data_IF_271972985733
#
_entry.id   IF_271972985733
#
_cell.length_a   1.000
_cell.length_b   1.000
_cell.length_c   1.000
_cell.angle_alpha   90.00
_cell.angle_beta   90.00
_cell.angle_gamma   90.00
#
_symmetry.space_group_name_H-M   'P 1'
#
loop_
_entity.id
_entity.type
_entity.pdbx_description
1 polymer ?
#
# COMPACT_ATOMS: atom_id res chain seq x y z
N UNK A 1 -26.66 -7.21 -66.71
CA UNK A 1 -27.02 -7.06 -64.64
C UNK A 1 -27.81 -7.95 -63.73
N UNK A 2 -27.33 -8.32 -63.19
CA UNK A 2 -28.40 -9.74 -63.03
C UNK A 2 -29.14 -9.96 -62.01
N UNK A 3 -30.13 -10.58 -61.62
CA UNK A 3 -31.22 -11.26 -61.28
C UNK A 3 -30.67 -11.22 -60.06
N UNK A 4 -29.25 -11.52 -59.76
CA UNK A 4 -28.40 -12.14 -58.63
C UNK A 4 -28.55 -11.10 -57.23
N UNK A 5 -28.52 -9.79 -57.80
CA UNK A 5 -28.03 -8.72 -56.71
C UNK A 5 -29.48 -8.57 -56.10
N UNK A 6 -30.68 -8.42 -56.88
CA UNK A 6 -32.07 -8.54 -55.85
C UNK A 6 -32.87 -9.34 -54.90
N UNK A 7 -32.17 -10.60 -55.40
CA UNK A 7 -32.45 -11.98 -54.96
C UNK A 7 -31.52 -12.07 -53.34
N UNK A 8 -29.98 -11.96 -53.63
CA UNK A 8 -29.08 -11.80 -52.52
C UNK A 8 -30.42 -10.59 -51.54
N UNK A 9 -30.74 -9.53 -51.97
CA UNK A 9 -31.23 -8.50 -51.09
C UNK A 9 -32.75 -8.67 -50.37
N UNK A 10 -33.05 -9.76 -50.86
CA UNK A 10 -34.43 -10.09 -50.79
C UNK A 10 -34.21 -11.15 -49.81
N UNK A 11 -33.13 -12.19 -49.75
CA UNK A 11 -32.77 -13.34 -48.30
C UNK A 11 -32.72 -12.18 -47.58
N UNK A 12 -31.33 -11.68 -47.62
CA UNK A 12 -31.28 -10.73 -46.61
C UNK A 12 -32.43 -10.17 -45.70
N UNK A 13 -33.48 -9.25 -46.09
CA UNK A 13 -34.41 -8.88 -45.72
C UNK A 13 -35.53 -9.87 -45.00
N UNK A 14 -35.78 -11.01 -45.87
CA UNK A 14 -36.09 -12.02 -45.17
C UNK A 14 -35.67 -12.63 -43.63
N UNK A 15 -34.03 -12.88 -43.52
CA UNK A 15 -33.50 -13.37 -42.78
C UNK A 15 -33.80 -12.13 -41.37
N UNK A 16 -33.32 -10.54 -41.57
CA UNK A 16 -33.62 -10.29 -40.57
C UNK A 16 -35.43 -9.92 -40.22
N UNK A 17 -36.30 -9.82 -40.74
CA UNK A 17 -37.57 -9.95 -40.32
C UNK A 17 -37.78 -11.14 -39.58
N UNK A 18 -37.15 -12.38 -39.83
CA UNK A 18 -37.54 -13.70 -39.65
C UNK A 18 -36.73 -13.73 -37.89
N UNK A 19 -35.80 -13.18 -38.01
CA UNK A 19 -35.00 -13.08 -37.07
C UNK A 19 -35.93 -11.62 -35.35
N UNK A 20 -36.49 -10.63 -36.49
CA UNK A 20 -37.00 -10.29 -35.41
C UNK A 20 -38.15 -10.78 -34.69
N UNK A 21 -39.00 -11.52 -35.43
CA UNK A 21 -40.11 -12.31 -35.70
C UNK A 21 -39.81 -13.48 -34.16
N UNK A 22 -38.80 -13.73 -34.56
CA UNK A 22 -38.32 -14.99 -33.39
C UNK A 22 -38.01 -14.26 -32.00
N UNK A 23 -36.69 -13.76 -32.02
CA UNK A 23 -37.08 -12.46 -31.08
C UNK A 23 -38.08 -11.85 -30.01
N UNK A 24 -38.87 -11.49 -30.64
CA UNK A 24 -40.09 -11.35 -30.28
C UNK A 24 -41.14 -12.48 -29.87
N UNK A 25 -41.40 -13.71 -30.40
CA UNK A 25 -42.10 -14.72 -30.23
C UNK A 25 -41.80 -15.36 -28.56
N UNK A 26 -40.51 -15.36 -28.30
CA UNK A 26 -39.73 -16.21 -27.40
C UNK A 26 -40.14 -15.08 -26.21
N UNK A 27 -40.48 -13.92 -25.92
CA UNK A 27 -40.45 -13.04 -25.06
C UNK A 27 -41.89 -13.46 -24.17
N UNK A 28 -42.79 -14.01 -24.86
CA UNK A 28 -44.08 -13.42 -24.50
C UNK A 28 -44.60 -14.84 -23.87
N UNK A 29 -43.72 -16.19 -24.08
CA UNK A 29 -44.45 -17.65 -23.93
C UNK A 29 -44.34 -17.85 -23.00
N UNK A 30 -42.95 -17.84 -22.43
CA UNK A 30 -42.07 -18.56 -20.98
C UNK A 30 -42.87 -18.40 -20.15
N UNK A 31 -44.13 -19.13 -19.58
CA UNK A 31 -44.54 -18.66 -18.21
C UNK A 31 -44.68 -19.83 -17.69
N UNK A 32 -43.38 -20.38 -17.26
CA UNK A 32 -42.55 -21.52 -16.24
C UNK A 32 -41.83 -21.00 -15.23
N UNK A 33 -42.58 -19.95 -14.05
CA UNK A 33 -41.86 -19.36 -12.85
C UNK A 33 -41.84 -20.67 -12.11
N UNK A 34 -40.52 -21.23 -12.19
CA UNK A 34 -39.73 -22.00 -11.28
C UNK A 34 -39.03 -21.26 -10.61
N UNK A 35 -39.95 -20.86 -8.95
CA UNK A 35 -39.18 -20.10 -8.23
C UNK A 35 -38.24 -21.18 -7.31
N UNK A 36 -36.95 -21.40 -7.91
CA UNK A 36 -35.86 -21.90 -6.58
C UNK A 36 -36.00 -21.24 -5.81
N UNK A 37 -36.36 -21.11 -4.72
CA UNK A 37 -35.99 -20.43 -3.09
C UNK A 37 -34.55 -21.12 -2.41
N UNK A 38 -33.67 -20.97 -3.30
CA UNK A 38 -32.60 -20.98 -2.56
C UNK A 38 -31.92 -19.53 -2.02
N UNK A 39 -32.68 -18.82 -0.96
CA UNK A 39 -31.57 -18.43 -0.04
C UNK A 39 -30.89 -19.19 0.55
N UNK A 40 -29.85 -18.65 -0.27
CA UNK A 40 -28.81 -19.32 0.80
C UNK A 40 -28.81 -18.65 2.19
N UNK A 41 -28.21 -19.56 3.53
CA UNK A 41 -28.58 -19.22 4.75
C UNK A 41 -27.45 -17.62 4.99
N UNK A 42 -28.08 -17.27 5.68
CA UNK A 42 -26.81 -15.93 5.95
C UNK A 42 -25.18 -16.11 6.26
N UNK A 43 -25.27 -17.46 6.85
CA UNK A 43 -24.15 -18.20 7.28
C UNK A 43 -23.17 -18.53 5.86
N UNK A 44 -23.76 -18.91 4.66
CA UNK A 44 -23.24 -18.94 3.40
C UNK A 44 -22.84 -17.86 2.46
N UNK A 45 -23.36 -16.51 3.20
CA UNK A 45 -23.12 -15.25 2.53
C UNK A 45 -21.43 -14.72 2.05
N UNK A 46 -21.05 -14.33 1.31
CA UNK A 46 -19.52 -14.09 1.27
C UNK A 46 -19.24 -12.94 2.52
N UNK A 47 -20.06 -11.85 2.83
CA UNK A 47 -19.61 -10.88 3.79
C UNK A 47 -19.87 -11.94 5.03
N UNK A 48 -20.40 -12.78 5.52
CA UNK A 48 -20.25 -13.42 6.48
C UNK A 48 -19.08 -14.91 6.54
N UNK A 49 -18.54 -14.69 5.42
CA UNK A 49 -17.45 -16.13 5.12
C UNK A 49 -16.64 -15.02 5.41
N UNK A 50 -16.40 -13.68 4.93
CA UNK A 50 -14.78 -12.72 5.39
C UNK A 50 -15.25 -12.35 6.83
N UNK A 51 -16.33 -12.49 7.53
CA UNK A 51 -16.85 -12.16 9.09
C UNK A 51 -16.27 -12.78 9.61
N UNK A 52 -16.38 -14.09 9.47
CA UNK A 52 -15.87 -15.72 10.19
C UNK A 52 -13.99 -15.92 10.33
N UNK A 53 -13.76 -15.86 9.10
CA UNK A 53 -12.22 -15.76 8.57
C UNK A 53 -11.77 -14.26 9.59
N UNK A 54 -12.09 -13.77 10.15
CA UNK A 54 -11.53 -12.37 10.55
C UNK A 54 -11.52 -12.48 11.71
N UNK A 55 -12.72 -13.19 12.44
CA UNK A 55 -12.77 -14.15 13.88
C UNK A 55 -11.31 -14.48 13.82
N UNK A 56 -11.13 -15.73 12.99
CA UNK A 56 -9.84 -16.70 13.23
C UNK A 56 -8.88 -16.44 12.80
N UNK A 57 -8.85 -15.23 12.21
CA UNK A 57 -7.29 -14.57 11.97
C UNK A 57 -6.85 -14.04 13.44
N UNK A 58 -7.69 -12.87 14.44
CA UNK A 58 -7.74 -12.52 15.64
C UNK A 58 -7.47 -13.74 16.76
N UNK A 59 -8.35 -14.96 16.41
CA UNK A 59 -7.61 -16.18 17.75
C UNK A 59 -6.59 -16.80 17.36
N UNK A 60 -6.39 -16.80 15.91
CA UNK A 60 -5.26 -17.45 15.53
C UNK A 60 -3.23 -16.94 15.96
N UNK A 61 -4.06 -15.37 15.75
CA UNK A 61 -2.52 -14.49 15.73
C UNK A 61 -1.91 -14.52 17.18
N UNK A 62 -0.85 -15.05 17.14
CA UNK A 62 0.14 -15.34 17.98
C UNK A 62 0.65 -13.74 18.88
N UNK A 63 0.24 -12.97 18.11
CA UNK A 63 1.11 -11.85 18.76
C UNK A 63 0.68 -10.88 19.28
N UNK A 64 -1.19 -11.63 19.48
CA UNK A 64 -1.68 -10.56 20.79
C UNK A 64 -2.54 -11.54 21.63
N UNK A 65 -2.32 -10.96 23.06
CA UNK A 65 -2.72 -11.69 24.44
C UNK A 65 -4.16 -11.42 24.18
N UNK A 66 -4.67 -12.40 25.32
CA UNK A 66 -5.88 -12.50 25.62
C UNK A 66 -6.73 -11.83 25.94
N UNK A 67 -6.17 -10.29 26.11
CA UNK A 67 -7.56 -9.24 26.62
C UNK A 67 -7.37 -8.93 25.14
N UNK A 68 -6.87 -8.27 24.60
CA UNK A 68 -6.43 -7.55 23.20
C UNK A 68 -7.29 -9.01 22.46
N UNK A 69 -7.40 -9.56 22.09
CA UNK A 69 -8.17 -10.77 21.36
C UNK A 69 -9.82 -11.13 21.57
N UNK A 70 -9.70 -10.90 23.20
CA UNK A 70 -11.24 -10.61 23.62
C UNK A 70 -12.02 -9.33 22.87
N UNK A 71 -11.05 -8.19 23.35
CA UNK A 71 -11.79 -6.70 22.86
C UNK A 71 -11.82 -6.77 21.22
N UNK A 72 -11.12 -7.29 20.61
CA UNK A 72 -11.09 -7.09 19.13
C UNK A 72 -11.93 -8.13 18.80
N UNK A 73 -12.51 -8.84 18.98
CA UNK A 73 -13.73 -9.97 19.19
C UNK A 73 -15.27 -9.29 19.58
N UNK A 74 -15.23 -9.13 20.72
CA UNK A 74 -16.55 -8.39 21.50
C UNK A 74 -16.31 -6.75 20.35
N UNK A 75 -15.68 -6.02 20.06
CA UNK A 75 -15.55 -5.05 18.79
C UNK A 75 -16.39 -5.69 17.25
N UNK A 76 -15.42 -7.04 17.20
CA UNK A 76 -15.99 -7.40 15.99
C UNK A 76 -17.45 -7.99 16.28
N UNK A 77 -18.10 -8.41 17.36
CA UNK A 77 -19.53 -9.23 17.36
C UNK A 77 -20.36 -8.03 18.02
N UNK A 78 -19.90 -6.50 17.81
CA UNK A 78 -20.49 -5.72 17.66
C UNK A 78 -21.04 -5.15 16.45
N UNK A 79 -20.13 -4.88 15.70
CA UNK A 79 -20.19 -4.56 14.01
C UNK A 79 -21.15 -5.81 13.86
N UNK A 80 -20.85 -7.05 13.97
CA UNK A 80 -21.78 -7.97 13.63
C UNK A 80 -22.91 -8.09 13.79
N UNK A 81 -22.83 -7.65 14.71
CA UNK A 81 -24.82 -7.55 15.35
C UNK A 81 -25.12 -6.05 15.00
N UNK A 82 -24.73 -5.14 14.29
CA UNK A 82 -24.99 -3.85 14.03
C UNK A 82 -25.42 -4.32 12.49
N UNK A 83 -24.42 -5.38 11.83
CA UNK A 83 -24.00 -5.15 10.17
C UNK A 83 -25.59 -6.37 9.86
N UNK A 84 -25.40 -7.43 10.92
CA UNK A 84 -26.15 -8.66 10.50
C UNK A 84 -28.11 -8.18 10.05
N UNK A 85 -28.48 -6.58 10.86
CA UNK A 85 -29.69 -6.66 9.66
C UNK A 85 -30.33 -6.23 8.52
N UNK A 86 -28.95 -5.36 7.92
CA UNK A 86 -28.21 -5.14 6.90
C UNK A 86 -27.77 -6.29 5.63
N UNK A 87 -27.25 -7.55 6.34
CA UNK A 87 -26.80 -8.89 5.32
C UNK A 87 -27.79 -9.64 5.65
N UNK A 88 -29.35 -9.51 6.83
CA UNK A 88 -30.36 -9.95 6.26
C UNK A 88 -31.18 -9.15 5.12
N UNK A 89 -31.59 -10.16 4.13
CA UNK A 89 -32.99 -9.39 3.29
C UNK A 89 -34.03 -9.29 3.71
N UNK A 90 -33.69 -8.06 4.42
CA UNK A 90 -34.94 -6.91 4.43
C UNK A 90 -36.27 -7.43 3.32
N UNK A 91 -37.19 -7.91 3.63
CA UNK A 91 -38.31 -8.25 2.95
C UNK A 91 -38.43 -7.52 1.72
N UNK A 92 -37.65 -7.56 0.65
CA UNK A 92 -37.35 -7.20 -0.58
C UNK A 92 -37.80 -8.63 -1.70
N UNK A 93 -38.63 -8.95 -1.67
CA UNK A 93 -38.96 -9.06 -3.23
C UNK A 93 -38.73 -8.07 -4.18
N UNK A 94 -37.38 -7.75 -3.96
CA UNK A 94 -36.79 -7.36 -5.42
C UNK A 94 -36.68 -8.66 -6.29
N UNK A 95 -38.03 -8.91 -7.11
CA UNK A 95 -38.01 -9.65 -8.52
C UNK A 95 -36.56 -9.15 -9.34
N UNK A 96 -35.46 -9.88 -8.77
CA UNK A 96 -34.52 -9.85 -9.78
C UNK A 96 -34.92 -10.41 -11.07
N UNK A 97 -35.51 -9.39 -11.96
CA UNK A 97 -35.64 -10.27 -13.40
C UNK A 97 -34.40 -10.81 -14.05
N UNK A 98 -34.14 -11.79 -13.32
CA UNK A 98 -33.17 -13.10 -14.75
C UNK A 98 -33.76 -12.97 -15.53
N UNK A 99 -33.41 -12.16 -16.55
CA UNK A 99 -33.75 -12.45 -17.84
C UNK A 99 -33.53 -13.65 -18.05
N UNK A 100 -34.45 -14.91 -18.08
CA UNK A 100 -33.96 -16.56 -18.70
C UNK A 100 -33.27 -16.56 -19.58
N UNK A 101 -31.92 -16.79 -19.51
CA UNK A 101 -30.92 -16.51 -21.17
C UNK A 101 -31.69 -18.08 -21.98
N UNK A 102 -32.57 -17.68 -22.72
CA UNK A 102 -32.97 -18.80 -23.95
C UNK A 102 -31.69 -19.08 -24.54
N UNK A 103 -31.27 -20.69 -24.33
CA UNK A 103 -30.14 -21.26 -24.68
C UNK A 103 -29.46 -21.60 -26.17
N UNK A 104 -30.45 -20.66 -26.96
CA UNK A 104 -30.24 -20.15 -28.03
C UNK A 104 -29.36 -19.01 -28.75
N UNK A 105 -29.24 -18.23 -27.40
CA UNK A 105 -28.41 -17.26 -27.37
C UNK A 105 -26.85 -16.90 -27.88
N UNK A 106 -26.12 -18.07 -27.59
CA UNK A 106 -24.77 -18.55 -28.15
C UNK A 106 -24.84 -18.26 -29.20
N UNK A 107 -25.71 -19.22 -30.02
CA UNK A 107 -25.83 -19.35 -31.19
C UNK A 107 -26.16 -18.31 -32.27
N UNK A 108 -27.08 -17.16 -31.73
CA UNK A 108 -26.64 -16.03 -32.61
C UNK A 108 -26.15 -15.31 -32.24
N UNK A 109 -25.41 -14.91 -31.20
CA UNK A 109 -24.00 -14.53 -31.04
C UNK A 109 -22.76 -14.78 -31.62
N UNK A 110 -22.76 -16.48 -31.96
CA UNK A 110 -21.66 -16.81 -32.87
C UNK A 110 -21.55 -16.89 -34.35
N UNK A 111 -23.37 -17.07 -34.87
CA UNK A 111 -23.11 -16.84 -36.10
C UNK A 111 -23.48 -14.84 -36.86
N UNK A 112 -23.23 -14.05 -35.44
CA UNK A 112 -23.32 -12.41 -36.10
C UNK A 112 -21.71 -12.22 -36.04
N UNK A 113 -20.55 -12.70 -35.20
CA UNK A 113 -19.56 -13.17 -35.15
C UNK A 113 -18.76 -13.33 -36.36
N UNK A 114 -19.57 -15.27 -36.87
CA UNK A 114 -19.29 -15.29 -38.14
C UNK A 114 -18.72 -14.49 -39.09
N UNK A 115 -20.29 -13.40 -39.50
CA UNK A 115 -20.59 -12.82 -40.38
C UNK A 115 -19.95 -11.81 -40.06
N UNK A 116 -19.61 -10.71 -38.72
CA UNK A 116 -19.19 -9.88 -39.11
C UNK A 116 -17.86 -10.07 -39.64
N UNK A 117 -16.71 -10.87 -39.27
CA UNK A 117 -15.19 -11.42 -39.59
C UNK A 117 -15.30 -11.87 -41.18
N UNK A 118 -16.54 -12.13 -41.30
CA UNK A 118 -16.88 -12.62 -43.04
C UNK A 118 -16.75 -11.17 -43.92
N UNK A 119 -17.66 -10.34 -43.38
CA UNK A 119 -18.16 -9.04 -43.91
C UNK A 119 -16.23 -8.10 -43.49
N UNK A 120 -15.67 -8.09 -42.47
CA UNK A 120 -13.87 -7.25 -42.63
C UNK A 120 -13.54 -8.00 -43.52
N UNK A 121 -13.53 -9.27 -43.89
CA UNK A 121 -12.69 -9.88 -44.98
C UNK A 121 -13.07 -9.54 -46.15
N UNK A 122 -14.26 -9.39 -46.66
CA UNK A 122 -15.29 -8.74 -47.89
C UNK A 122 -14.66 -7.19 -47.90
N UNK A 123 -14.53 -6.03 -46.79
CA UNK A 123 -14.18 -4.77 -47.14
C UNK A 123 -12.50 -5.13 -47.18
N UNK A 124 -11.93 -5.97 -46.95
CA UNK A 124 -10.28 -5.88 -47.05
C UNK A 124 -9.67 -6.05 -48.20
N UNK A 125 -11.13 -7.15 -49.04
CA UNK A 125 -10.47 -7.27 -50.24
C UNK A 125 -10.52 -6.13 -51.50
N UNK A 126 -11.55 -5.76 -51.47
CA UNK A 126 -11.90 -4.08 -51.99
C UNK A 126 -11.31 -3.08 -51.55
N UNK A 127 -10.72 -3.12 -51.00
CA UNK A 127 -9.36 -1.89 -50.46
C UNK A 127 -8.77 -2.14 -49.36
N UNK A 128 -7.11 -2.57 -50.01
CA UNK A 128 -5.96 -2.91 -49.65
C UNK A 128 -5.03 -1.53 -48.76
N UNK A 129 -5.57 -1.67 -47.50
CA UNK A 129 -4.64 -0.41 -46.68
C UNK A 129 -5.38 0.27 -45.98
N UNK A 130 -6.90 -0.13 -45.19
CA UNK A 130 -7.34 0.42 -44.48
C UNK A 130 -7.53 -0.13 -42.56
N UNK A 131 -6.67 -1.01 -42.68
CA UNK A 131 -6.78 -1.67 -41.22
C UNK A 131 -5.14 -1.84 -40.71
N UNK A 132 -4.44 -0.41 -39.82
CA UNK A 132 -3.23 -0.79 -38.81
C UNK A 132 -3.51 -0.90 -37.61
N UNK A 133 -3.07 -1.97 -37.03
CA UNK A 133 -3.56 -2.13 -35.56
C UNK A 133 -2.23 -1.98 -34.72
N UNK A 134 -2.51 -0.96 -33.34
CA UNK A 134 -1.50 -1.05 -32.38
C UNK A 134 -0.63 -1.39 -32.07
N UNK A 135 0.63 -1.67 -32.17
CA UNK A 135 1.54 -2.57 -31.08
C UNK A 135 1.04 -2.27 -29.47
N UNK A 136 0.67 -3.30 -28.95
CA UNK A 136 0.38 -3.49 -27.48
C UNK A 136 1.54 -4.18 -27.04
N UNK A 137 2.22 -3.16 -26.37
CA UNK A 137 3.61 -3.45 -25.64
C UNK A 137 3.65 -2.74 -24.14
N UNK A 138 2.68 -3.15 -23.44
CA UNK A 138 3.08 -2.19 -22.11
C UNK A 138 4.02 -3.65 -21.56
N UNK A 139 5.03 -3.04 -21.23
CA UNK A 139 5.87 -3.68 -20.17
C UNK A 139 5.54 -2.91 -18.37
N UNK A 140 4.93 -4.85 -17.97
CA UNK A 140 4.52 -4.61 -16.09
C UNK A 140 5.40 -3.47 -15.42
N UNK A 141 4.58 -2.77 -15.13
CA UNK A 141 5.36 -1.82 -14.26
C UNK A 141 4.57 -1.65 -12.69
N UNK A 142 5.26 -2.58 -11.79
CA UNK A 142 4.78 -2.56 -10.71
C UNK A 142 4.63 -1.18 -9.97
N UNK A 143 3.26 -1.62 -9.43
CA UNK A 143 3.09 0.13 -8.55
C UNK A 143 3.84 0.46 -7.29
N UNK A 144 4.67 1.38 -7.54
CA UNK A 144 5.26 1.61 -6.00
C UNK A 144 4.42 2.19 -4.56
N UNK A 145 4.84 1.58 -3.30
CA UNK A 145 5.00 1.68 -2.16
C UNK A 145 4.38 3.49 -2.32
N UNK A 146 3.05 3.34 -1.29
CA UNK A 146 2.64 4.65 -0.90
C UNK A 146 3.83 5.35 -0.20
N UNK A 147 4.81 4.96 -0.01
CA UNK A 147 5.79 5.72 1.05
C UNK A 147 6.85 6.23 0.00
N UNK A 148 6.65 5.84 -0.76
CA UNK A 148 8.00 6.20 -1.88
C UNK A 148 7.14 7.86 -3.07
N UNK A 149 5.64 7.63 -2.79
CA UNK A 149 4.93 8.55 -3.07
C UNK A 149 5.02 9.93 -2.02
N UNK A 150 5.41 9.90 -0.71
CA UNK A 150 5.43 10.63 0.07
C UNK A 150 6.93 11.21 0.25
N UNK A 151 7.99 10.77 -0.18
CA UNK A 151 9.12 11.47 -0.54
C UNK A 151 9.28 12.24 -1.78
N UNK A 152 8.32 11.90 -3.15
CA UNK A 152 9.13 12.21 -3.99
C UNK A 152 8.04 13.45 -4.08
N UNK A 153 7.21 13.81 -3.26
CA UNK A 153 6.10 15.06 -3.16
C UNK A 153 6.66 16.00 -2.39
N UNK A 154 7.72 15.78 -1.45
CA UNK A 154 8.43 16.70 -0.70
C UNK A 154 9.22 17.57 -1.97
N UNK A 155 9.06 18.52 -2.78
CA UNK A 155 9.07 19.64 -3.77
C UNK A 155 10.07 20.94 -3.22
N UNK A 156 10.81 21.52 -3.40
CA UNK A 156 11.53 22.64 -2.99
C UNK A 156 10.56 23.42 -2.70
N UNK A 157 10.43 24.38 -1.82
CA UNK A 157 9.43 25.75 -1.95
C UNK A 157 10.51 26.83 -2.84
N UNK A 158 10.25 27.15 -4.48
CA UNK A 158 11.06 27.30 -5.13
C UNK A 158 10.29 28.79 -6.57
N UNK A 159 9.06 27.63 -6.77
CA UNK A 159 8.41 28.21 -7.65
C UNK A 159 6.91 29.31 -7.01
N UNK A 160 7.01 30.83 -7.14
CA UNK A 160 6.12 31.70 -6.90
C UNK A 160 4.92 31.72 -7.38
N UNK A 161 3.95 30.11 -7.82
CA UNK A 161 2.84 30.25 -8.16
C UNK A 161 2.13 29.98 -6.92
N UNK A 162 0.56 30.61 -6.73
CA UNK A 162 0.05 30.69 -5.53
C UNK A 162 -0.69 29.00 -5.16
N UNK A 163 -0.69 28.91 -4.07
CA UNK A 163 -1.24 27.32 -3.61
C UNK A 163 -2.14 27.09 -4.73
N UNK A 164 -3.18 28.42 -4.34
CA UNK A 164 -4.49 28.60 -4.96
C UNK A 164 -4.52 27.89 -6.53
N UNK A 165 -3.78 28.19 -7.51
CA UNK A 165 -3.74 28.15 -8.67
C UNK A 165 -2.83 26.55 -8.87
N UNK A 166 -2.18 25.90 -8.09
CA UNK A 166 -1.74 24.81 -8.66
C UNK A 166 -2.71 23.89 -8.24
N UNK A 167 -3.99 24.20 -6.99
CA UNK A 167 -4.84 23.55 -7.11
C UNK A 167 -6.40 23.29 -8.03
N UNK A 168 -6.38 24.62 -8.78
CA UNK A 168 -7.14 24.92 -9.52
C UNK A 168 -6.87 23.92 -10.97
N UNK A 169 -5.21 23.41 -10.86
CA UNK A 169 -4.76 23.02 -12.04
C UNK A 169 -5.03 21.45 -11.97
N UNK A 170 -4.73 20.87 -10.36
CA UNK A 170 -4.86 19.38 -9.94
C UNK A 170 -6.31 19.29 -10.45
N UNK A 171 -7.18 19.98 -10.07
CA UNK A 171 -8.73 20.06 -10.01
C UNK A 171 -8.95 19.71 -11.47
N UNK A 172 -8.63 20.53 -12.36
CA UNK A 172 -8.96 20.10 -14.02
C UNK A 172 -8.33 18.98 -14.39
N UNK A 173 -7.26 18.67 -14.31
CA UNK A 173 -6.32 17.23 -14.47
C UNK A 173 -7.38 16.51 -13.99
N UNK A 174 -7.76 15.77 -12.88
CA UNK A 174 -8.54 14.94 -12.16
C UNK A 174 -9.94 14.89 -12.47
N UNK A 175 -10.94 16.19 -13.42
CA UNK A 175 -11.61 16.14 -13.97
C UNK A 175 -11.40 15.35 -15.15
N UNK A 176 -10.65 15.81 -16.22
CA UNK A 176 -9.98 14.72 -17.25
C UNK A 176 -10.19 13.45 -17.10
N UNK A 177 -9.12 13.17 -15.84
CA UNK A 177 -7.99 11.52 -15.44
C UNK A 177 -9.18 11.24 -14.01
N UNK A 178 -10.27 10.92 -14.13
CA UNK A 178 -10.97 10.58 -12.92
C UNK A 178 -10.62 9.45 -12.01
N UNK A 179 -9.48 8.36 -12.89
CA UNK A 179 -9.55 7.37 -12.18
C UNK A 179 -8.00 7.29 -12.11
N UNK A 180 -7.46 8.75 -11.60
CA UNK A 180 -5.71 9.04 -11.03
C UNK A 180 -6.06 8.84 -9.66
N UNK A 181 -5.90 7.58 -8.67
CA UNK A 181 -5.44 7.86 -7.50
C UNK A 181 -5.04 8.49 -6.43
N UNK A 182 -3.67 8.78 -7.18
CA UNK A 182 -2.76 9.00 -6.84
C UNK A 182 -2.76 10.80 -6.47
N UNK A 183 -3.75 11.18 -7.75
CA UNK A 183 -4.19 12.51 -7.95
C UNK A 183 -5.28 13.05 -6.65
N UNK A 184 -6.32 12.09 -6.59
CA UNK A 184 -6.99 12.21 -5.35
C UNK A 184 -6.16 12.30 -4.03
N UNK A 185 -5.49 11.37 -3.70
CA UNK A 185 -4.72 11.55 -2.23
C UNK A 185 -3.73 12.77 -2.35
N UNK A 186 -3.37 13.27 -3.31
CA UNK A 186 -2.83 14.64 -3.49
C UNK A 186 -3.79 16.00 -3.24
N UNK A 187 -4.61 15.94 -3.82
CA UNK A 187 -6.05 16.75 -3.61
C UNK A 187 -6.29 17.20 -2.70
N UNK A 188 -6.55 15.55 -1.53
CA UNK A 188 -7.00 15.38 -0.17
C UNK A 188 -5.75 15.96 0.64
N UNK A 189 -4.65 15.56 0.48
CA UNK A 189 -3.55 16.33 1.41
C UNK A 189 -3.43 17.64 1.13
N UNK A 190 -3.62 18.40 0.17
CA UNK A 190 -3.43 19.71 -0.17
C UNK A 190 -4.58 20.46 0.37
N UNK A 191 -6.03 19.48 0.10
CA UNK A 191 -7.09 20.52 0.88
C UNK A 191 -6.86 20.33 2.42
N UNK A 192 -6.68 19.46 2.96
CA UNK A 192 -6.16 19.49 4.24
C UNK A 192 -5.29 20.50 4.67
N UNK A 193 -4.07 20.76 4.13
CA UNK A 193 -2.61 21.60 4.62
C UNK A 193 -3.33 23.07 4.57
N UNK A 194 -4.64 23.17 3.99
CA UNK A 194 -5.29 24.56 3.84
C UNK A 194 -6.15 24.08 5.03
N UNK A 195 -6.15 23.30 5.70
CA UNK A 195 -7.62 23.25 6.81
C UNK A 195 -9.00 23.18 5.74
N UNK A 196 -8.98 22.99 4.61
CA UNK A 196 -10.17 22.60 4.01
C UNK A 196 -10.68 21.24 4.18
N UNK A 197 -11.56 20.32 5.16
CA UNK A 197 -11.37 19.47 5.80
C UNK A 197 -12.67 18.61 5.18
N UNK A 198 -13.49 19.71 4.60
CA UNK A 198 -14.46 18.71 4.09
C UNK A 198 -14.35 18.35 2.54
N UNK A 199 -13.51 19.58 2.14
CA UNK A 199 -12.86 19.11 0.24
C UNK A 199 -11.98 18.16 0.79
N UNK A 200 -10.68 17.60 1.51
CA UNK A 200 -10.42 17.12 1.69
C UNK A 200 -11.02 15.25 2.03
N UNK A 201 -11.67 15.45 2.82
CA UNK A 201 -12.77 13.88 2.67
C UNK A 201 -13.50 13.71 1.45
N UNK A 202 -14.02 14.94 0.32
CA UNK A 202 -14.63 14.39 -0.44
C UNK A 202 -13.86 14.17 -1.85
N UNK A 203 -12.11 14.33 -1.36
CA UNK A 203 -10.97 14.29 -2.40
C UNK A 203 -10.85 12.21 -1.75
N UNK A 204 -10.94 12.10 -0.59
CA UNK A 204 -10.45 10.73 -0.18
C UNK A 204 -11.33 9.92 -0.81
N UNK A 205 -12.82 10.00 -0.50
CA UNK A 205 -13.88 9.30 -1.14
C UNK A 205 -13.71 8.73 -2.34
N UNK A 206 -13.04 10.10 -3.12
CA UNK A 206 -13.19 9.46 -4.64
C UNK A 206 -12.03 8.21 -4.68
N UNK A 207 -10.73 8.61 -3.92
CA UNK A 207 -9.72 7.90 -3.70
C UNK A 207 -10.31 6.37 -3.28
N UNK A 208 -11.27 6.57 -2.36
CA UNK A 208 -11.71 4.91 -1.66
C UNK A 208 -12.78 4.36 -2.39
N UNK A 209 -13.65 4.66 -3.52
CA UNK A 209 -14.65 4.65 -4.79
C UNK A 209 -13.28 3.30 -5.87
N UNK A 210 -12.04 4.31 -5.67
CA UNK A 210 -10.99 3.40 -6.90
C UNK A 210 -10.23 2.87 -6.14
N UNK A 211 -10.38 2.25 -4.49
CA UNK A 211 -9.63 1.75 -4.15
C UNK A 211 -10.53 1.07 -2.57
N UNK A 212 -11.64 0.14 -2.80
CA UNK A 212 -12.39 0.25 -1.55
C UNK A 212 -11.72 -0.78 -0.67
N UNK A 213 -11.64 -0.53 0.40
CA UNK A 213 -11.38 -1.05 1.89
C UNK A 213 -10.06 -0.62 2.51
N UNK A 214 -9.53 0.19 1.56
CA UNK A 214 -7.76 0.19 1.83
C UNK A 214 -7.72 0.87 2.72
N UNK A 215 -6.96 0.56 3.98
CA UNK A 215 -6.81 0.86 5.35
C UNK A 215 -6.27 3.04 5.37
N UNK A 216 -5.73 2.73 5.08
CA UNK A 216 -4.50 4.08 4.53
C UNK A 216 -5.78 5.48 4.53
N UNK A 217 -6.50 5.20 3.44
CA UNK A 217 -7.62 5.57 2.70
C UNK A 217 -9.07 5.97 3.82
N UNK A 218 -9.34 4.91 4.33
CA UNK A 218 -10.51 4.96 5.65
C UNK A 218 -9.73 5.72 6.95
N UNK A 219 -8.62 5.45 7.17
CA UNK A 219 -8.33 6.07 8.59
C UNK A 219 -7.70 7.54 8.16
N UNK A 220 -7.58 8.28 6.94
CA UNK A 220 -7.83 9.40 6.38
C UNK A 220 -8.73 9.99 6.33
N UNK A 221 -9.78 9.94 5.78
CA UNK A 221 -11.08 9.66 5.49
C UNK A 221 -11.88 10.25 6.86
N UNK A 222 -11.66 9.16 8.12
CA UNK A 222 -12.12 9.07 9.79
C UNK A 222 -11.27 10.80 9.88
N UNK A 223 -10.39 11.01 10.10
CA UNK A 223 -9.51 11.75 10.48
C UNK A 223 -10.36 13.04 9.83
N UNK A 224 -10.32 13.52 8.76
CA UNK A 224 -10.85 14.45 8.26
C UNK A 224 -11.78 14.72 7.86
N UNK A 225 -12.95 13.64 8.31
CA UNK A 225 -14.12 13.72 8.50
C UNK A 225 -14.37 14.57 9.99
N UNK A 226 -13.43 13.61 10.95
CA UNK A 226 -13.59 14.31 12.10
C UNK A 226 -13.23 15.72 12.50
N UNK A 227 -12.93 15.81 11.92
CA UNK A 227 -11.57 17.83 11.67
C UNK A 227 -12.67 18.27 11.14
N UNK A 228 -13.70 18.16 9.89
CA UNK A 228 -14.48 18.81 9.52
C UNK A 228 -15.71 19.34 10.42
N UNK A 229 -15.97 18.05 11.58
CA UNK A 229 -16.94 18.18 12.66
C UNK A 229 -16.75 18.64 13.60
N UNK A 230 -15.85 19.01 14.10
CA UNK A 230 -14.98 19.76 15.36
C UNK A 230 -14.61 19.18 16.06
N UNK A 231 -13.10 18.20 15.20
CA UNK A 231 -12.73 17.18 15.88
C UNK A 231 -13.59 15.96 16.76
N UNK A 232 -14.87 16.14 16.35
CA UNK A 232 -15.64 15.08 17.12
C UNK A 232 -15.39 13.81 16.25
N UNK A 233 -15.40 12.46 16.78
CA UNK A 233 -15.05 11.28 16.27
C UNK A 233 -16.49 10.29 16.10
N UNK A 234 -17.47 10.80 17.12
CA UNK A 234 -18.50 10.11 16.91
C UNK A 234 -19.72 10.10 15.54
N UNK A 235 -19.80 9.10 15.23
CA UNK A 235 -20.77 9.10 14.19
C UNK A 235 -20.03 8.94 12.77
N UNK A 236 -19.98 9.32 11.94
CA UNK A 236 -19.52 8.85 10.37
C UNK A 236 -18.07 8.66 10.74
N UNK A 237 -17.20 9.23 11.08
CA UNK A 237 -15.84 9.11 11.14
C UNK A 237 -15.72 7.66 12.03
N UNK A 238 -16.58 7.29 12.83
CA UNK A 238 -16.56 5.96 13.20
C UNK A 238 -16.67 4.36 13.06
N UNK A 239 -17.25 4.85 11.96
CA UNK A 239 -17.52 3.60 10.85
C UNK A 239 -16.13 3.69 9.80
N UNK A 240 -15.50 5.21 9.55
CA UNK A 240 -14.45 4.74 8.57
C UNK A 240 -13.40 4.19 9.48
N UNK A 241 -13.18 4.42 11.24
CA UNK A 241 -12.15 3.65 11.95
C UNK A 241 -12.44 2.07 12.13
N UNK A 242 -13.48 1.78 12.46
CA UNK A 242 -14.17 0.81 12.41
C UNK A 242 -13.75 -0.27 11.09
N UNK A 243 -14.46 0.16 9.26
CA UNK A 243 -13.84 -0.34 8.44
C UNK A 243 -12.17 -0.35 8.03
N UNK A 244 -11.26 0.55 8.67
CA UNK A 244 -10.08 0.59 8.20
C UNK A 244 -9.19 -0.67 9.48
N UNK A 245 -9.69 -0.44 10.45
CA UNK A 245 -9.45 -1.83 11.44
C UNK A 245 -9.67 -2.65 11.06
N UNK A 246 -10.90 -3.08 10.25
CA UNK A 246 -11.74 -4.49 10.00
C UNK A 246 -10.61 -4.80 8.57
N UNK A 247 -9.99 -3.92 8.14
CA UNK A 247 -8.79 -4.36 6.71
C UNK A 247 -7.97 -4.69 7.65
N UNK A 248 -7.19 -3.59 8.11
CA UNK A 248 -6.04 -3.89 8.95
C UNK A 248 -5.93 -3.62 10.33
N UNK A 249 -5.81 -4.55 11.19
CA UNK A 249 -6.44 -4.12 12.73
C UNK A 249 -5.08 -3.82 12.83
N UNK A 250 -3.62 -3.42 12.66
CA UNK A 250 -2.66 -3.42 13.25
C UNK A 250 -2.12 -1.58 12.89
N UNK A 251 -3.40 -1.27 11.90
CA UNK A 251 -2.90 -0.04 11.72
C UNK A 251 -2.92 1.11 12.16
N UNK A 252 -2.07 1.92 12.90
CA UNK A 252 -1.35 2.82 13.19
C UNK A 252 -2.15 4.27 13.86
N UNK A 253 -2.69 4.42 12.38
CA UNK A 253 -3.52 5.31 12.73
C UNK A 253 -5.17 5.39 12.68
N UNK A 254 -5.60 4.06 12.42
CA UNK A 254 -7.15 3.77 12.75
C UNK A 254 -6.97 3.27 14.28
N UNK A 255 -5.95 2.97 15.08
CA UNK A 255 -6.06 2.87 16.17
C UNK A 255 -5.71 3.46 17.16
N UNK A 256 -5.14 4.51 16.76
CA UNK A 256 -5.01 5.90 17.52
C UNK A 256 -6.40 7.17 17.41
N UNK A 257 -6.96 6.70 16.41
CA UNK A 257 -8.52 7.33 16.03
C UNK A 257 -9.23 6.80 17.20
N UNK A 258 -9.49 4.76 16.89
CA UNK A 258 -10.15 4.08 17.58
C UNK A 258 -10.11 4.49 19.30
N UNK A 259 -8.92 4.52 19.81
CA UNK A 259 -8.32 5.27 21.06
C UNK A 259 -9.57 6.24 21.81
N UNK A 260 -9.09 7.25 20.59
CA UNK A 260 -9.45 8.81 20.98
C UNK A 260 -11.36 8.94 20.65
N UNK A 261 -11.63 7.96 19.99
CA UNK A 261 -13.41 7.81 20.01
C UNK A 261 -13.81 7.17 21.22
N UNK A 262 -13.59 6.05 21.26
CA UNK A 262 -13.77 5.58 22.75
C UNK A 262 -13.48 6.38 24.21
N UNK A 263 -12.68 7.23 23.65
CA UNK A 263 -12.03 8.46 25.37
C UNK A 263 -13.55 9.46 24.67
N UNK A 264 -13.32 9.58 23.92
CA UNK A 264 -14.71 10.91 23.82
C UNK A 264 -15.97 10.27 24.09
N UNK A 265 -16.40 8.78 23.87
CA UNK A 265 -17.31 8.32 24.57
C UNK A 265 -17.63 8.07 26.17
N UNK A 266 -16.18 7.97 26.67
CA UNK A 266 -15.97 7.95 28.42
C UNK A 266 -15.76 6.38 28.20
N UNK A 267 -15.65 5.63 27.44
CA UNK A 267 -15.09 4.13 27.53
C UNK A 267 -13.79 3.88 27.80
N UNK A 268 -12.90 4.27 29.20
CA UNK A 268 -12.42 3.67 29.40
C UNK A 268 -11.26 2.67 29.15
N UNK A 269 -12.09 1.56 29.35
CA UNK A 269 -11.60 0.44 28.83
C UNK A 269 -10.94 -0.06 27.40
N UNK A 270 -11.97 0.62 26.73
CA UNK A 270 -12.12 0.37 24.95
C UNK A 270 -10.92 1.25 24.39
N UNK A 271 -10.71 2.68 25.41
CA UNK A 271 -9.59 3.36 24.85
C UNK A 271 -7.83 2.74 25.73
N UNK A 272 -8.05 2.12 26.30
CA UNK A 272 -6.59 1.40 26.89
C UNK A 272 -6.63 0.32 25.97
N UNK A 273 -7.39 -0.36 26.02
CA UNK A 273 -6.78 -1.50 24.48
C UNK A 273 -6.45 -0.72 23.38
N UNK A 274 -6.90 0.14 22.93
CA UNK A 274 -6.46 0.68 21.55
C UNK A 274 -5.34 1.29 21.36
N UNK A 275 -4.73 1.76 22.83
CA UNK A 275 -3.74 2.34 22.87
C UNK A 275 -2.55 1.15 22.99
N UNK A 276 -3.10 0.04 23.88
CA UNK A 276 -1.96 -0.97 24.43
C UNK A 276 -1.71 -1.77 23.11
N UNK A 277 -2.42 -1.72 22.00
CA UNK A 277 -2.05 -1.97 20.73
C UNK A 277 -1.32 -1.60 19.73
N UNK A 278 -2.19 -0.45 19.92
CA UNK A 278 -1.14 0.97 18.82
C UNK A 278 0.32 0.60 19.41
N UNK A 279 0.51 0.59 21.13
CA UNK A 279 1.73 0.76 21.26
C UNK A 279 2.73 -0.75 20.83
N UNK A 280 1.98 -1.87 21.05
CA UNK A 280 2.34 -3.30 20.42
C UNK A 280 2.88 -2.93 18.89
N UNK A 281 1.92 -2.50 18.04
CA UNK A 281 2.15 -2.28 16.56
C UNK A 281 3.73 -1.40 16.57
N UNK A 282 3.30 -0.23 17.37
CA UNK A 282 4.76 0.65 17.30
C UNK A 282 6.45 0.11 17.78
N UNK A 283 6.13 -0.50 19.11
CA UNK A 283 7.37 -1.58 18.94
C UNK A 283 7.79 -3.11 18.33
N UNK A 284 7.33 -3.78 17.23
CA UNK A 284 7.27 -4.44 16.58
C UNK A 284 7.55 -3.87 15.73
N UNK A 285 7.24 -2.93 14.93
CA UNK A 285 7.73 -1.81 13.92
C UNK A 285 9.21 -1.19 14.23
N UNK A 286 9.84 -1.28 15.77
CA UNK A 286 10.88 -0.48 16.14
C UNK A 286 11.63 -1.88 16.30
N UNK A 287 11.21 -3.08 16.60
CA UNK A 287 11.83 -4.34 16.72
C UNK A 287 12.41 -5.00 15.06
N UNK A 288 11.51 -4.87 13.82
CA UNK A 288 11.70 -5.02 12.81
C UNK A 288 12.30 -4.38 12.29
N UNK A 289 12.30 -2.89 12.54
CA UNK A 289 13.84 -1.96 12.50
C UNK A 289 14.91 -2.06 13.24
N UNK A 290 15.26 -3.24 14.05
CA UNK A 290 16.34 -3.28 14.55
C UNK A 290 16.43 -4.95 14.46
N UNK A 291 17.84 -4.85 13.40
CA UNK A 291 17.79 -6.83 12.67
C UNK A 291 17.79 -7.69 13.39
N UNK A 292 16.85 -8.81 13.50
CA UNK A 292 17.31 -10.04 14.12
C UNK A 292 18.54 -10.43 14.10
N UNK A 293 18.87 -11.51 14.82
CA UNK A 293 20.51 -11.96 14.78
C UNK A 293 20.36 -12.82 13.72
N UNK A 294 19.43 -13.35 12.91
CA UNK A 294 19.36 -14.13 11.47
C UNK A 294 19.29 -13.20 10.36
N UNK A 295 19.36 -11.83 10.44
CA UNK A 295 20.08 -11.07 9.41
C UNK A 295 21.28 -10.01 9.63
N UNK A 296 22.07 -10.65 10.27
CA UNK A 296 23.30 -9.99 10.68
C UNK A 296 24.16 -10.74 9.60
N UNK A 297 25.19 -9.68 9.11
CA UNK A 297 25.69 -10.40 7.88
C UNK A 297 27.74 -10.25 8.86
N UNK A 298 27.41 -9.22 9.24
CA UNK A 298 29.18 -9.23 9.98
C UNK A 298 28.72 -8.79 11.58
N UNK A 299 29.96 -9.10 12.18
CA UNK A 299 29.49 -8.03 14.01
C UNK A 299 31.14 -7.53 13.96
N UNK A 300 30.90 -6.22 13.72
CA UNK A 300 32.21 -5.44 13.99
C UNK A 300 32.27 -5.13 15.27
N UNK A 301 33.60 -5.79 15.81
CA UNK A 301 33.70 -5.21 16.97
C UNK A 301 34.94 -3.83 17.05
N UNK A 302 34.40 -2.53 17.75
CA UNK A 302 35.30 -1.65 17.39
C UNK A 302 35.33 -1.16 19.25
N UNK A 303 36.96 -1.68 19.07
CA UNK A 303 37.48 -1.17 20.29
C UNK A 303 37.72 0.91 20.66
N UNK A 304 36.72 1.38 21.78
CA UNK A 304 36.72 3.01 21.48
C UNK A 304 37.73 3.12 22.84
N UNK A 305 38.93 3.95 22.60
CA UNK A 305 39.72 4.37 23.98
C UNK A 305 39.04 5.64 24.26
N UNK A 306 39.09 5.28 25.91
CA UNK A 306 38.56 6.56 26.83
C UNK A 306 39.10 7.33 26.65
N UNK A 307 40.20 8.07 25.83
CA UNK A 307 40.52 9.63 25.61
C UNK A 307 39.58 10.08 24.41
N UNK A 308 39.03 9.42 23.59
CA UNK A 308 38.20 9.64 22.43
C UNK A 308 36.82 9.97 22.68
N UNK A 309 36.42 9.69 24.19
CA UNK A 309 35.05 9.75 24.68
C UNK A 309 34.80 10.92 25.20
N UNK A 310 36.11 11.47 25.91
CA UNK A 310 35.80 12.92 26.50
C UNK A 310 36.02 13.91 25.07
N UNK A 311 36.09 14.23 23.75
CA UNK A 311 35.96 15.27 23.14
C UNK A 311 34.28 14.91 22.42
N UNK A 312 34.00 13.79 22.50
CA UNK A 312 32.23 13.26 21.99
C UNK A 312 31.47 14.76 22.85
N UNK A 313 30.18 15.21 21.88
CA UNK A 313 29.32 15.60 22.02
C UNK A 313 28.13 14.85 22.11
N UNK A 314 26.96 15.83 21.90
CA UNK A 314 25.66 15.12 21.97
C UNK A 314 25.44 14.55 20.23
N UNK A 315 25.77 15.46 19.57
CA UNK A 315 25.68 15.07 18.02
C UNK A 315 26.47 14.19 17.35
N UNK A 316 28.03 13.82 18.28
CA UNK A 316 28.65 12.72 17.72
C UNK A 316 27.90 11.66 17.33
N UNK A 317 28.75 10.45 16.47
CA UNK A 317 28.81 9.20 15.91
C UNK A 317 29.32 8.62 15.56
N UNK A 318 29.32 7.42 15.79
CA UNK A 318 30.78 6.58 15.66
C UNK A 318 30.11 5.55 14.35
N UNK A 319 31.00 5.97 12.88
CA UNK A 319 30.20 5.13 11.46
C UNK A 319 30.79 3.86 11.56
N UNK A 320 30.65 3.33 11.06
CA UNK A 320 31.41 1.86 10.30
C UNK A 320 31.00 1.55 8.56
N UNK A 321 32.33 1.84 8.38
CA UNK A 321 31.86 1.93 6.83
C UNK A 321 32.56 0.37 6.06
N UNK A 322 31.24 0.02 5.33
CA UNK A 322 31.55 -0.94 4.24
C UNK A 322 32.08 -0.69 2.47
N UNK A 323 32.94 -0.75 2.16
CA UNK A 323 33.15 -0.23 0.66
C UNK A 323 33.89 -0.94 -0.45
N UNK A 324 34.04 -1.46 -1.39
CA UNK A 324 34.59 -1.90 -2.26
C UNK A 324 36.06 -1.28 -2.44
N UNK A 325 36.29 -0.37 -2.32
CA UNK A 325 37.48 0.36 -2.73
C UNK A 325 38.33 1.47 -0.96
N UNK A 326 39.19 1.23 -0.72
CA UNK A 326 39.38 2.00 0.55
C UNK A 326 39.51 3.24 0.36
N UNK A 327 39.66 4.62 0.91
CA UNK A 327 39.41 6.10 0.39
C UNK A 327 38.17 6.66 0.05
N UNK A 328 38.33 7.68 -0.59
CA UNK A 328 36.98 8.71 -0.87
C UNK A 328 35.97 7.91 -1.79
N UNK A 329 34.89 7.44 -1.52
CA UNK A 329 34.32 7.59 -2.74
C UNK A 329 32.50 6.89 -1.97
N UNK A 330 31.34 6.14 -2.68
CA UNK A 330 30.34 5.60 -1.89
C UNK A 330 30.63 4.67 -0.89
N UNK A 331 30.29 4.71 -0.18
CA UNK A 331 30.08 2.87 1.16
C UNK A 331 29.49 2.23 0.27
N UNK A 332 29.17 0.99 0.43
CA UNK A 332 28.52 -0.09 -0.01
C UNK A 332 27.42 -0.25 1.14
N UNK A 333 27.88 -0.07 2.73
CA UNK A 333 26.91 -0.08 3.90
C UNK A 333 27.28 0.58 4.88
N UNK A 334 26.72 1.81 5.46
CA UNK A 334 27.24 2.27 6.42
C UNK A 334 26.06 2.38 7.57
N UNK A 335 26.79 1.68 9.10
CA UNK A 335 26.20 1.54 10.23
C UNK A 335 26.20 3.25 11.14
N UNK A 336 25.56 3.73 11.69
CA UNK A 336 25.73 4.58 12.67
C UNK A 336 25.13 4.49 14.10
N UNK A 337 26.26 4.95 14.97
CA UNK A 337 26.14 4.66 16.29
C UNK A 337 26.01 5.84 16.77
N UNK A 338 24.82 6.14 17.72
CA UNK A 338 25.05 7.88 18.36
C UNK A 338 25.87 8.01 19.48
N UNK A 339 26.51 8.78 19.96
CA UNK A 339 27.35 9.15 21.12
C UNK A 339 26.48 8.57 22.26
N UNK A 340 25.14 8.59 22.17
CA UNK A 340 24.33 8.04 23.72
C UNK A 340 24.83 6.47 24.08
N UNK A 341 25.41 5.50 22.85
CA UNK A 341 25.51 4.15 22.60
C UNK A 341 26.66 4.26 22.85
N UNK A 342 27.68 4.69 23.41
CA UNK A 342 28.99 4.51 23.39
C UNK A 342 29.91 4.43 24.77
N UNK A 343 30.41 3.46 24.72
CA UNK A 343 31.59 3.35 26.17
C UNK A 343 32.75 3.48 26.07
N UNK A 344 33.30 3.08 27.00
CA UNK A 344 34.95 2.70 26.81
C UNK A 344 34.81 1.38 26.15
N UNK A 345 36.04 0.54 25.64
CA UNK A 345 35.94 -0.15 25.64
C UNK A 345 35.57 -1.17 23.87
N UNK A 346 35.16 -2.58 24.23
CA UNK A 346 35.01 -3.00 22.92
C UNK A 346 33.39 -2.66 22.42
N UNK A 347 32.83 -2.34 21.57
CA UNK A 347 31.84 -2.21 20.89
C UNK A 347 31.09 -2.79 20.38
N UNK A 348 30.06 -4.11 20.26
CA UNK A 348 30.38 -4.62 19.17
C UNK A 348 28.51 -3.92 18.13
N UNK A 349 29.11 -3.55 17.02
CA UNK A 349 28.22 -3.21 15.83
C UNK A 349 27.65 -4.20 15.08
N UNK A 350 26.94 -4.19 14.31
CA UNK A 350 26.53 -5.11 13.70
C UNK A 350 26.15 -4.35 11.97
N UNK A 351 26.23 -5.46 11.57
CA UNK A 351 26.06 -4.79 9.93
C UNK A 351 24.75 -5.82 9.39
N UNK A 352 23.41 -5.03 8.77
CA UNK A 352 22.73 -6.22 8.30
C UNK A 352 22.47 -5.86 7.36
N UNK A 353 21.18 -6.46 6.07
CA UNK A 353 20.94 -6.24 5.23
C UNK A 353 20.21 -4.65 4.64
N UNK A 354 19.78 -4.22 5.92
CA UNK A 354 19.11 -3.19 5.75
C UNK A 354 20.15 -1.50 5.98
N UNK A 355 21.57 -1.87 6.21
CA UNK A 355 22.33 -0.47 6.26
C UNK A 355 23.05 -0.49 4.95
N UNK A 356 22.51 -1.12 3.75
CA UNK A 356 23.39 -1.11 2.21
C UNK A 356 22.82 0.09 1.72
N UNK A 357 23.36 0.78 1.12
CA UNK A 357 23.08 1.84 0.42
C UNK A 357 22.34 1.18 -1.05
N UNK A 358 22.78 0.20 -1.90
CA UNK A 358 22.39 0.36 -3.19
C UNK A 358 21.61 -1.06 -2.33
N UNK A 359 20.50 -1.19 -3.42
CA UNK A 359 19.41 -2.94 -3.99
C UNK A 359 20.47 -3.82 -4.31
N UNK A 360 20.87 -4.85 -3.75
CA UNK A 360 21.31 -5.99 -3.68
C UNK A 360 21.78 -6.85 -2.70
N UNK A 361 22.03 -6.14 -1.78
CA UNK A 361 22.59 -6.97 -0.21
C UNK A 361 24.00 -7.33 -0.55
N UNK A 362 23.84 -8.53 0.15
CA UNK A 362 25.38 -9.43 0.36
C UNK A 362 25.85 -10.37 -1.20
N UNK A 363 24.86 -10.16 -1.68
CA UNK A 363 25.10 -11.14 -3.23
C UNK A 363 25.44 -10.16 -4.36
N UNK A 364 25.11 -8.62 -4.05
CA UNK A 364 26.42 -7.60 -5.15
C UNK A 364 27.49 -6.94 -4.21
N UNK A 365 27.99 -7.66 -3.29
CA UNK A 365 29.49 -7.54 -2.52
C UNK A 365 30.19 -7.99 -3.49
N UNK A 366 30.97 -7.38 -3.59
CA UNK A 366 32.64 -7.92 -4.50
C UNK A 366 33.84 -8.67 -3.48
N UNK A 367 33.94 -9.59 -4.40
CA UNK A 367 35.21 -10.75 -4.11
C UNK A 367 36.06 -10.36 -2.08
N UNK A 368 36.63 -8.79 -2.45
CA UNK A 368 37.52 -8.34 -1.78
C UNK A 368 36.57 -6.85 -0.91
N UNK A 369 36.47 -6.50 0.19
CA UNK A 369 35.76 -5.69 0.43
C UNK A 369 36.55 -4.91 1.57
N UNK A 370 36.26 -3.59 2.34
CA UNK A 370 36.83 -2.67 3.03
C UNK A 370 36.45 -2.55 4.53
N UNK A 371 36.83 -2.08 5.35
CA UNK A 371 35.92 -1.87 6.70
C UNK A 371 36.65 -0.79 7.29
N UNK A 372 36.21 0.10 7.66
CA UNK A 372 36.84 1.47 8.68
C UNK A 372 35.67 1.15 9.55
N UNK A 373 36.02 2.01 10.59
CA UNK A 373 34.97 2.72 12.05
C UNK A 373 35.49 4.46 11.94
N UNK A 374 34.84 5.30 11.97
CA UNK A 374 35.17 6.80 11.88
C UNK A 374 34.39 7.49 13.30
N UNK A 375 34.52 7.35 14.38
CA UNK A 375 34.34 8.32 15.55
C UNK A 375 33.71 9.99 15.35
N UNK A 376 32.46 10.37 14.40
CA UNK A 376 32.71 12.02 13.91
C UNK A 376 32.48 12.20 15.47
N UNK A 377 33.03 13.70 15.50
CA UNK A 377 32.28 14.45 16.29
C UNK A 377 31.49 15.75 15.88
N UNK A 378 31.28 15.58 14.67
CA UNK A 378 30.31 16.53 14.58
C UNK A 378 28.78 15.96 14.06
N UNK A 379 28.97 14.68 13.82
CA UNK A 379 27.77 13.49 13.61
C UNK A 379 27.53 13.33 11.97
N UNK A 380 28.71 13.74 11.49
CA UNK A 380 28.27 13.56 10.06
C UNK A 380 29.56 12.54 9.57
N UNK A 381 28.43 11.67 8.42
CA UNK A 381 29.14 10.83 7.30
C UNK A 381 30.39 10.82 6.62
N UNK A 382 30.37 12.00 6.48
CA UNK A 382 31.56 12.62 5.48
C UNK A 382 33.07 12.93 7.20
N UNK A 383 33.95 12.87 6.30
CA UNK A 383 35.29 13.10 6.86
C UNK A 383 35.32 14.71 7.74
N UNK A 384 35.55 14.48 8.78
CA UNK A 384 34.86 15.58 9.41
C UNK A 384 36.77 16.21 10.27
N UNK A 385 36.78 18.11 10.54
CA UNK A 385 38.04 18.26 11.33
C UNK A 385 37.98 17.24 13.01
N UNK A 386 38.82 16.65 13.59
CA UNK A 386 38.65 16.15 14.85
C UNK A 386 38.49 15.12 15.01
N UNK A 387 37.90 14.19 13.89
CA UNK A 387 37.25 12.67 13.43
C UNK A 387 38.58 12.01 13.69
N UNK A 388 38.17 10.39 14.66
CA UNK A 388 39.38 9.58 14.97
C UNK A 388 38.60 8.50 13.88
N UNK A 389 39.78 8.01 13.16
CA UNK A 389 39.59 6.79 12.25
C UNK A 389 40.12 5.91 12.25
N UNK A 390 39.81 4.36 12.31
CA UNK A 390 40.41 3.11 12.29
C UNK A 390 41.47 3.01 10.68
N UNK A 391 42.18 2.28 10.96
CA UNK A 391 42.77 1.99 9.50
C UNK A 391 42.02 0.84 8.89
N UNK A 392 41.84 0.72 7.55
CA UNK A 392 41.43 -0.10 6.84
C UNK A 392 42.21 -1.43 7.05
N UNK A 393 41.00 -2.52 7.19
CA UNK A 393 40.90 -3.80 6.88
C UNK A 393 40.34 -3.90 5.73
N UNK A 394 40.74 -5.18 5.15
CA UNK A 394 40.77 -5.88 3.27
C UNK A 394 39.76 -7.00 3.77
N UNK A 395 39.02 -7.48 3.86
CA UNK A 395 38.83 -8.45 4.24
C UNK A 395 38.14 -9.63 2.61
N UNK A 396 38.45 -10.57 2.73
CA UNK A 396 37.20 -11.14 1.58
C UNK A 396 36.20 -11.61 2.07
N UNK A 397 35.55 -11.86 1.14
CA UNK A 397 33.45 -11.88 1.20
C UNK A 397 33.33 -12.64 1.61
N UNK A 398 33.68 -13.93 2.04
CA UNK A 398 33.56 -15.05 2.98
C UNK A 398 34.04 -14.76 4.02
N UNK A 399 35.08 -13.80 4.54
CA UNK A 399 35.13 -14.27 5.88
C UNK A 399 34.69 -12.78 6.72
N UNK A 400 33.80 -12.01 6.29
CA UNK A 400 32.59 -10.90 6.41
C UNK A 400 31.71 -11.83 8.10
N UNK A 401 31.50 -12.75 7.66
CA UNK A 401 30.51 -13.99 8.79
C UNK A 401 31.44 -14.24 9.85
N UNK A 402 32.66 -14.38 9.80
CA UNK A 402 33.79 -14.37 11.50
C UNK A 402 33.50 -13.44 12.18
N UNK A 403 33.22 -12.46 11.84
CA UNK A 403 33.19 -11.22 12.26
C UNK A 403 34.91 -9.95 12.32
N UNK A 404 35.01 -8.77 12.96
CA UNK A 404 36.28 -7.86 12.50
C UNK A 404 36.09 -6.97 13.86
N UNK A 405 37.37 -7.41 14.31
CA UNK A 405 37.79 -6.59 15.13
C UNK A 405 38.77 -5.42 14.58
N UNK A 406 38.21 -3.49 14.72
CA UNK A 406 38.74 -2.61 14.71
C UNK A 406 39.03 -2.01 16.10
N UNK A 407 40.15 -1.02 16.19
CA UNK A 407 40.66 -0.11 17.05
C UNK A 407 40.78 1.09 16.36
N UNK A 408 40.05 2.21 17.20
CA UNK A 408 40.14 3.42 17.12
C UNK A 408 41.74 4.04 17.88
N UNK A 409 42.53 4.37 16.82
CA UNK A 409 43.74 5.07 17.80
C UNK A 409 43.43 6.25 19.09
N UNK A 410 44.64 6.09 20.13
CA UNK A 410 44.17 7.07 20.90
C UNK A 410 44.52 8.47 20.34
N UNK A 411 43.38 9.16 20.31
CA UNK A 411 44.12 10.78 19.42
C UNK A 411 45.46 10.51 19.21
N UNK A 412 45.34 10.79 17.82
CA UNK A 412 46.72 10.91 17.17
C UNK A 412 46.34 12.33 16.96
N UNK A 413 46.75 13.58 17.19
CA UNK A 413 47.13 15.05 16.87
C UNK A 413 47.83 14.43 15.21
N UNK A 414 47.35 14.58 14.44
CA UNK A 414 47.76 14.76 13.18
C UNK A 414 48.32 16.25 12.95
N UNK A 415 49.66 16.43 13.03
CA UNK A 415 50.72 17.31 12.42
C UNK A 415 49.90 18.91 12.11
#
# INVERSE_FOLDING_TARGET
MSLGVAFVGFIFLFFLVFCLYFSWNEFFFSNDQKTTNEVGTLEESPEWRAFLNRRQEIETDPTLDAASKQVLIDNWLTMASESKPHMLPEGSSTKRLVWARPATLPWLIMSSLGFAVLFTYLIGAMHPGALKWPDMNSSNAQAPSVDQAVSASAGHPGDGANLEDRLAGLQAKLAEQPDDLRGWVLLARTHASMSNYQESATALKKALELTPGHPDILADLADMTAMAQGRQLAGEPETYIAAALQSDPRHEKALALAASAAEQAGDQNKAQVYWQLLSQVQQASLKQSNPAPEDILTTVNVTVPEAALKSLKESSALFVFLKAQPGPGMPLAVVRVPASQLGAGMLAVRIGPGDFIQEGGVGSLPDTVHIQARLSIQGMAQTGAGDIESAWQTLARNQLASGVDLSLPEASAKP
#
